data_IF_014967773709
#
_entry.id   IF_014967773709
#
_cell.length_a   1.000
_cell.length_b   1.000
_cell.length_c   1.000
_cell.angle_alpha   90.00
_cell.angle_beta   90.00
_cell.angle_gamma   90.00
#
_symmetry.space_group_name_H-M   'P 1'
#
loop_
_entity.id
_entity.type
_entity.pdbx_description
1 polymer ?
#
# COMPACT_ATOMS: atom_id res chain seq x y z
N UNK A 1 9.72 -19.10 1.67
CA UNK A 1 10.58 -18.70 0.55
C UNK A 1 10.54 -18.47 -0.74
N UNK A 2 10.05 -19.19 -1.89
CA UNK A 2 9.36 -18.92 -2.95
C UNK A 2 7.92 -18.22 -2.76
N UNK A 3 6.93 -19.08 -2.46
CA UNK A 3 5.74 -18.52 -2.59
C UNK A 3 5.55 -17.09 -1.73
N UNK A 4 6.62 -16.80 -0.39
CA UNK A 4 6.54 -15.25 -0.37
C UNK A 4 6.74 -14.54 -1.64
N UNK A 5 8.08 -14.65 -1.65
CA UNK A 5 8.40 -13.92 -2.69
C UNK A 5 7.67 -13.28 -3.85
N UNK A 6 7.04 -14.77 -5.00
CA UNK A 6 6.16 -14.63 -5.96
C UNK A 6 5.26 -13.65 -5.54
N UNK A 7 4.13 -13.84 -3.96
CA UNK A 7 3.23 -13.11 -3.58
C UNK A 7 3.60 -11.70 -3.27
N UNK A 8 4.41 -11.42 -2.57
CA UNK A 8 4.70 -10.09 -2.60
C UNK A 8 5.38 -9.27 -3.77
N UNK A 9 6.42 -9.95 -4.37
CA UNK A 9 7.51 -9.23 -5.20
C UNK A 9 7.47 -9.67 -6.84
N UNK A 10 6.33 -10.49 -7.51
CA UNK A 10 6.41 -10.56 -8.74
C UNK A 10 6.53 -10.02 -9.64
N UNK A 11 5.44 -9.17 -9.47
CA UNK A 11 5.30 -8.10 -10.67
C UNK A 11 6.47 -6.81 -10.78
N UNK A 12 7.70 -7.10 -9.50
CA UNK A 12 8.82 -6.33 -9.75
C UNK A 12 10.04 -7.35 -10.68
N UNK A 13 9.81 -8.39 -10.94
CA UNK A 13 10.20 -9.45 -11.43
C UNK A 13 9.95 -10.47 -12.71
N UNK A 14 8.90 -9.60 -13.56
CA UNK A 14 8.50 -10.02 -14.89
C UNK A 14 7.65 -11.29 -14.45
N UNK A 15 7.48 -11.55 -13.16
CA UNK A 15 6.51 -13.05 -12.69
C UNK A 15 4.80 -12.76 -12.50
N UNK A 16 4.45 -14.10 -12.34
CA UNK A 16 3.05 -13.61 -11.88
C UNK A 16 2.15 -14.18 -10.81
N UNK A 17 1.95 -13.49 -10.14
CA UNK A 17 1.13 -13.69 -8.48
C UNK A 17 0.41 -15.29 -8.47
N UNK A 18 0.47 -15.90 -9.46
CA UNK A 18 -0.24 -17.13 -10.08
C UNK A 18 0.96 -18.32 -9.41
N UNK A 19 2.27 -17.80 -9.31
CA UNK A 19 3.19 -18.77 -9.16
C UNK A 19 3.53 -18.69 -7.73
N UNK A 20 3.10 -17.61 -7.08
CA UNK A 20 2.84 -18.07 -5.67
C UNK A 20 1.92 -19.21 -5.13
N UNK A 21 0.65 -19.70 -5.89
CA UNK A 21 -0.40 -20.42 -5.63
C UNK A 21 0.47 -21.65 -5.51
N UNK A 22 1.58 -22.18 -6.93
CA UNK A 22 1.52 -22.89 -7.08
C UNK A 22 3.24 -23.68 -6.22
N UNK A 23 3.90 -22.82 -5.39
CA UNK A 23 4.84 -22.26 -4.69
C UNK A 23 4.28 -23.10 -2.93
N UNK A 24 3.18 -22.18 -2.62
CA UNK A 24 2.73 -22.10 -1.65
C UNK A 24 1.75 -24.29 -1.62
N UNK A 25 1.14 -24.43 -2.61
CA UNK A 25 0.99 -25.98 -2.79
C UNK A 25 1.82 -26.50 -2.71
N UNK A 26 3.20 -26.29 -3.11
CA UNK A 26 4.23 -27.28 -3.14
C UNK A 26 4.77 -27.84 -1.45
N UNK A 27 4.40 -26.18 -0.79
CA UNK A 27 4.43 -26.69 0.54
C UNK A 27 3.99 -27.33 1.37
N UNK A 28 2.41 -27.32 1.35
CA UNK A 28 1.47 -28.01 1.60
C UNK A 28 1.03 -29.67 1.28
N UNK A 29 2.21 -30.13 0.20
CA UNK A 29 2.41 -31.38 -0.04
C UNK A 29 3.37 -31.68 0.89
N UNK A 30 4.08 -31.24 1.55
CA UNK A 30 4.97 -31.43 2.43
C UNK A 30 4.56 -31.20 3.95
N UNK A 31 3.92 -30.04 4.07
CA UNK A 31 3.33 -29.87 5.70
C UNK A 31 2.14 -29.17 5.07
N UNK A 32 0.89 -30.45 5.39
CA UNK A 32 -0.44 -30.10 5.05
C UNK A 32 -1.41 -28.86 6.04
N UNK A 33 -0.39 -28.94 7.38
CA UNK A 33 -1.20 -27.92 8.65
C UNK A 33 0.07 -26.67 8.22
N UNK A 34 0.52 -26.44 7.16
CA UNK A 34 1.57 -25.36 7.07
C UNK A 34 1.01 -23.71 7.15
N UNK A 35 -0.03 -22.81 8.36
CA UNK A 35 -0.70 -22.23 8.19
C UNK A 35 -0.61 -20.96 7.33
N UNK A 36 0.52 -20.39 7.38
CA UNK A 36 1.14 -19.54 6.73
C UNK A 36 0.74 -19.65 5.00
N UNK A 37 1.01 -20.66 4.39
CA UNK A 37 1.26 -21.18 3.15
C UNK A 37 -0.97 -20.76 2.84
N UNK A 38 -1.41 -21.71 3.58
CA UNK A 38 -3.00 -21.40 3.74
C UNK A 38 -3.83 -20.22 3.86
N UNK A 39 -3.01 -19.33 4.82
CA UNK A 39 -3.39 -17.62 4.93
C UNK A 39 -3.16 -17.21 3.37
N UNK A 40 -2.37 -17.49 2.68
CA UNK A 40 -1.71 -16.48 1.87
C UNK A 40 -2.85 -17.34 0.36
N UNK A 41 -2.98 -18.29 0.50
CA UNK A 41 -4.09 -19.11 -0.77
C UNK A 41 -5.58 -18.68 -0.35
N UNK A 42 -6.17 -18.13 0.43
CA UNK A 42 -7.24 -17.48 0.72
C UNK A 42 -7.34 -16.06 -0.03
N UNK A 43 -6.02 -15.60 0.36
CA UNK A 43 -6.02 -14.04 -0.62
C UNK A 43 -6.12 -14.16 -2.19
N UNK A 44 -5.59 -15.10 -2.31
CA UNK A 44 -5.43 -15.66 -3.98
C UNK A 44 -6.36 -15.97 -4.31
N UNK A 45 -7.04 -17.35 -4.02
CA UNK A 45 -8.86 -17.72 -4.38
C UNK A 45 -9.72 -16.70 -4.34
N UNK A 46 -9.86 -15.70 -3.33
CA UNK A 46 -10.70 -14.90 -3.15
C UNK A 46 -10.23 -13.94 -4.19
N UNK A 47 -9.09 -13.59 -4.70
CA UNK A 47 -8.67 -12.61 -6.04
C UNK A 47 -9.15 -13.59 -7.06
N UNK A 48 -8.66 -14.52 -7.60
CA UNK A 48 -9.25 -15.29 -8.34
C UNK A 48 -10.54 -15.45 -8.65
N UNK A 49 -11.45 -14.81 -7.37
CA UNK A 49 -13.00 -15.28 -7.48
C UNK A 49 -13.65 -16.85 -7.12
N UNK A 50 -12.44 -17.79 -6.52
CA UNK A 50 -13.20 -18.84 -6.56
C UNK A 50 -13.84 -18.97 -5.11
N UNK A 51 -15.05 -18.49 -5.02
CA UNK A 51 -15.93 -18.84 -4.13
C UNK A 51 -15.64 -19.82 -2.65
N UNK A 52 -16.07 -21.24 -3.71
CA UNK A 52 -15.44 -22.18 -3.24
C UNK A 52 -14.33 -22.68 -2.52
N UNK A 53 -13.23 -22.36 -2.96
CA UNK A 53 -11.55 -22.50 -2.51
C UNK A 53 -11.56 -21.90 -1.66
N UNK A 54 -11.65 -20.28 -1.20
CA UNK A 54 -11.57 -19.47 -0.47
C UNK A 54 -12.84 -19.87 0.74
N UNK A 55 -13.83 -20.37 0.88
CA UNK A 55 -14.27 -21.31 1.99
C UNK A 55 -13.72 -22.32 2.52
N UNK A 56 -12.77 -23.16 1.79
CA UNK A 56 -12.58 -24.60 2.26
C UNK A 56 -11.11 -24.42 2.95
N UNK A 57 -10.47 -23.25 2.26
CA UNK A 57 -9.27 -22.89 2.51
C UNK A 57 -9.31 -22.01 3.86
N UNK A 58 -10.13 -21.31 4.07
CA UNK A 58 -10.97 -20.19 5.65
C UNK A 58 -11.31 -21.38 6.40
N UNK A 59 -12.01 -23.00 6.44
CA UNK A 59 -12.56 -23.55 6.96
C UNK A 59 -11.21 -23.75 7.36
N UNK A 60 -10.29 -24.31 6.74
CA UNK A 60 -9.54 -25.47 7.06
C UNK A 60 -7.90 -24.77 7.98
N UNK A 61 -7.92 -23.14 7.53
CA UNK A 61 -7.16 -22.70 8.45
C UNK A 61 -7.61 -21.98 9.66
N UNK A 62 -8.18 -22.00 10.17
CA UNK A 62 -9.40 -21.91 11.35
C UNK A 62 -9.23 -23.10 12.10
N UNK A 63 -9.38 -24.24 11.56
CA UNK A 63 -9.09 -25.73 12.03
C UNK A 63 -8.07 -25.69 12.60
N UNK A 64 -6.67 -25.27 12.10
CA UNK A 64 -5.27 -25.10 12.65
C UNK A 64 -4.85 -24.64 13.73
N UNK A 65 -5.67 -22.85 13.58
CA UNK A 65 -5.01 -21.57 14.37
C UNK A 65 -6.32 -21.25 14.37
N UNK A 66 -7.07 -20.53 15.76
CA UNK A 66 -8.28 -20.31 15.95
C UNK A 66 -8.19 -19.05 17.08
N UNK A 67 -6.73 -19.29 17.65
CA UNK A 67 -6.51 -18.16 18.36
C UNK A 67 -5.64 -17.05 17.78
N UNK A 68 -4.70 -17.28 17.34
CA UNK A 68 -4.16 -16.29 16.41
C UNK A 68 -4.61 -14.57 16.06
N UNK A 69 -4.12 -13.46 15.87
CA UNK A 69 -4.23 -12.68 15.12
C UNK A 69 -4.66 -12.63 13.82
N UNK A 70 -3.80 -13.46 13.57
CA UNK A 70 -4.42 -13.83 11.57
C UNK A 70 -5.60 -14.66 11.87
N UNK A 71 -5.48 -15.50 12.65
CA UNK A 71 -7.32 -16.25 13.05
C UNK A 71 -8.52 -15.67 13.09
N UNK A 72 -8.03 -14.92 14.21
CA UNK A 72 -9.38 -13.45 13.94
C UNK A 72 -9.37 -12.83 12.53
N UNK A 73 -8.84 -12.38 12.13
CA UNK A 73 -8.60 -11.88 11.12
C UNK A 73 -9.10 -12.65 10.11
N UNK A 74 -9.24 -13.78 9.98
CA UNK A 74 -9.42 -14.48 8.83
C UNK A 74 -10.95 -15.28 8.57
N UNK A 75 -11.23 -15.35 10.55
CA UNK A 75 -12.85 -15.28 11.16
C UNK A 75 -13.42 -13.84 10.73
N UNK A 76 -13.32 -13.01 10.76
CA UNK A 76 -13.50 -11.05 10.07
C UNK A 76 -13.99 -11.39 8.84
N UNK A 77 -13.05 -11.91 7.90
CA UNK A 77 -12.71 -12.23 6.60
C UNK A 77 -13.48 -12.81 5.82
N UNK A 78 -13.99 -14.31 6.55
CA UNK A 78 -14.81 -15.63 6.42
C UNK A 78 -16.26 -14.75 6.29
N UNK A 79 -17.06 -13.79 7.25
CA UNK A 79 -18.30 -12.98 7.47
C UNK A 79 -18.25 -11.93 5.91
N UNK A 80 -17.06 -11.14 6.00
CA UNK A 80 -16.91 -9.91 5.05
C UNK A 80 -17.21 -10.36 3.66
N UNK A 81 -16.63 -11.64 3.73
CA UNK A 81 -15.84 -12.59 1.80
C UNK A 81 -17.28 -13.29 1.40
N UNK A 82 -17.74 -14.33 2.04
CA UNK A 82 -18.61 -15.56 2.02
C UNK A 82 -20.08 -15.24 3.03
N UNK A 83 -19.87 -14.31 3.87
CA UNK A 83 -21.38 -14.03 5.15
C UNK A 83 -22.45 -13.39 4.08
N UNK A 84 -23.73 -13.22 4.38
CA UNK A 84 -24.89 -12.76 4.08
C UNK A 84 -24.58 -10.77 4.19
N UNK A 85 -25.24 -10.84 3.30
CA UNK A 85 -25.39 -9.14 3.73
C UNK A 85 -25.75 -8.50 5.32
N UNK A 86 -27.02 -9.59 5.69
CA UNK A 86 -27.55 -8.70 7.39
C UNK A 86 -25.85 -9.10 8.27
N UNK A 87 -25.54 -10.20 7.93
CA UNK A 87 -24.30 -10.45 8.74
C UNK A 87 -23.17 -9.93 8.67
N UNK A 88 -22.74 -9.41 7.54
CA UNK A 88 -22.12 -9.05 6.74
C UNK A 88 -22.22 -7.34 7.79
N UNK A 89 -23.28 -6.45 7.79
CA UNK A 89 -23.73 -5.67 8.32
C UNK A 89 -23.59 -5.66 9.92
N UNK A 90 -23.86 -6.73 10.65
CA UNK A 90 -24.28 -7.15 11.73
C UNK A 90 -22.58 -7.09 12.52
N UNK A 91 -21.56 -7.70 11.81
CA UNK A 91 -19.90 -7.55 12.01
C UNK A 91 -19.34 -6.40 12.05
N UNK A 92 -20.40 -5.67 11.04
CA UNK A 92 -19.70 -4.13 10.61
C UNK A 92 -20.24 -3.10 11.89
N UNK A 93 -21.24 -3.71 12.81
CA UNK A 93 -21.13 -2.97 13.61
C UNK A 93 -20.82 -2.60 15.30
N UNK A 94 -19.98 -4.29 14.95
CA UNK A 94 -18.99 -4.67 16.05
C UNK A 94 -18.07 -4.54 16.05
N UNK A 95 -17.58 -3.90 14.65
CA UNK A 95 -16.11 -4.63 14.61
C UNK A 95 -15.01 -3.64 15.28
N UNK A 96 -15.34 -2.58 15.52
CA UNK A 96 -14.23 -1.84 16.64
C UNK A 96 -13.70 -2.72 18.03
N UNK A 97 -14.70 -3.87 18.08
CA UNK A 97 -14.34 -4.44 19.41
C UNK A 97 -13.26 -5.74 19.01
N UNK A 98 -12.98 -5.91 17.44
CA UNK A 98 -11.74 -6.77 17.50
C UNK A 98 -10.45 -6.60 17.86
N UNK A 99 -9.24 -6.88 17.81
CA UNK A 99 -7.85 -6.95 18.31
C UNK A 99 -6.92 -5.44 17.06
N UNK A 100 -6.66 -4.26 17.73
CA UNK A 100 -6.34 -3.69 16.70
C UNK A 100 -5.24 -4.28 15.70
N UNK A 101 -4.48 -4.84 16.06
CA UNK A 101 -3.27 -5.75 14.87
C UNK A 101 -4.61 -6.55 14.37
N UNK A 102 -5.48 -7.37 14.16
CA UNK A 102 -6.46 -7.75 13.29
C UNK A 102 -6.99 -6.94 12.38
N UNK A 103 -6.94 -6.24 12.72
CA UNK A 103 -8.00 -4.58 11.84
C UNK A 103 -7.03 -4.04 10.97
N UNK A 104 -5.66 -4.34 11.33
CA UNK A 104 -4.42 -3.61 10.59
C UNK A 104 -4.16 -4.72 9.53
N UNK A 105 -4.09 -5.63 9.73
CA UNK A 105 -3.95 -7.09 9.05
C UNK A 105 -5.12 -6.97 7.39
N UNK A 106 -6.33 -7.10 8.28
CA UNK A 106 -7.26 -6.89 7.85
C UNK A 106 -7.34 -5.67 6.63
N UNK A 107 -7.33 -4.55 7.20
CA UNK A 107 -7.06 -3.25 5.84
C UNK A 107 -6.18 -3.94 4.99
N UNK A 108 -4.87 -3.93 5.27
CA UNK A 108 -3.60 -4.27 4.32
C UNK A 108 -4.15 -5.77 3.55
N UNK A 109 -4.84 -6.35 3.68
CA UNK A 109 -5.69 -7.52 3.24
C UNK A 109 -6.31 -7.48 1.98
N UNK A 110 -7.53 -6.06 2.21
CA UNK A 110 -8.00 -5.76 1.66
C UNK A 110 -7.79 -4.47 0.55
N UNK A 111 -6.75 -4.12 1.04
CA UNK A 111 -6.42 -2.68 0.00
C UNK A 111 -5.61 -3.94 -0.89
N UNK A 112 -4.59 -4.86 -0.89
CA UNK A 112 -4.10 -5.42 -1.71
C UNK A 112 -5.00 -6.53 -2.91
N UNK A 113 -5.72 -7.23 -1.66
CA UNK A 113 -6.64 -8.53 -2.70
C UNK A 113 -8.40 -8.55 -2.65
N UNK A 114 -8.81 -7.31 -2.15
CA UNK A 114 -10.35 -6.69 -1.76
C UNK A 114 -11.00 -6.32 -2.95
N UNK A 115 -11.83 -6.63 -3.46
CA UNK A 115 -12.71 -5.82 -4.16
C UNK A 115 -13.02 -4.68 -4.57
N UNK A 116 -13.42 -3.99 -5.74
CA UNK A 116 -13.41 -2.47 -5.53
C UNK A 116 -14.39 -1.96 -4.11
N UNK A 117 -15.62 -2.80 -4.45
CA UNK A 117 -16.93 -2.62 -2.79
C UNK A 117 -15.73 -2.74 -1.36
N UNK A 118 -15.66 -4.02 -1.46
CA UNK A 118 -14.93 -4.03 -0.21
C UNK A 118 -14.13 -3.04 0.04
N UNK A 119 -13.06 -2.47 -0.79
CA UNK A 119 -11.95 -1.35 -0.31
C UNK A 119 -12.78 0.33 0.33
N UNK A 120 -13.80 0.25 -0.63
CA UNK A 120 -14.62 1.38 -0.36
C UNK A 120 -15.58 1.30 0.45
N UNK A 121 -16.34 0.06 0.93
CA UNK A 121 -17.17 -0.13 1.81
C UNK A 121 -16.46 -0.80 3.40
N UNK A 122 -16.41 -1.68 3.54
CA UNK A 122 -16.11 -2.95 5.17
C UNK A 122 -14.74 -2.24 5.28
N UNK A 123 -13.53 -2.03 4.64
CA UNK A 123 -11.93 -1.61 4.71
C UNK A 123 -12.08 -0.25 5.16
N UNK A 124 -13.55 0.57 4.92
CA UNK A 124 -13.03 2.31 5.47
C UNK A 124 -14.11 1.74 6.81
N UNK A 125 -14.96 1.05 7.35
CA UNK A 125 -14.98 0.73 8.51
C UNK A 125 -14.14 0.50 9.30
N UNK A 126 -13.47 -0.34 9.19
CA UNK A 126 -11.91 -0.79 9.90
C UNK A 126 -11.06 0.11 10.03
N UNK A 127 -11.17 1.03 8.72
CA UNK A 127 -9.94 2.20 8.53
C UNK A 127 -10.38 3.34 10.23
N UNK A 128 -11.88 3.52 9.95
CA UNK A 128 -12.35 4.69 11.10
C UNK A 128 -11.86 3.67 12.61
N UNK A 129 -12.18 2.39 12.73
CA UNK A 129 -12.23 1.67 14.08
C UNK A 129 -10.78 2.11 14.35
N UNK A 130 -9.67 1.68 13.39
CA UNK A 130 -7.99 1.92 13.81
C UNK A 130 -7.81 3.83 13.92
N UNK A 131 -8.32 4.29 13.50
CA UNK A 131 -8.04 5.74 13.80
C UNK A 131 -8.62 6.12 15.16
N UNK A 132 -9.78 5.88 15.47
CA UNK A 132 -10.31 5.97 16.93
C UNK A 132 -9.43 5.57 18.28
N UNK A 133 -8.93 4.26 17.42
CA UNK A 133 -8.21 3.55 18.86
C UNK A 133 -6.72 3.31 18.87
N UNK A 134 -6.04 4.34 17.70
CA UNK A 134 -4.32 4.39 17.61
C UNK A 134 -4.49 5.06 18.50
N UNK A 135 -3.04 4.37 19.73
CA UNK A 135 -2.79 4.86 21.00
C UNK A 135 -1.25 5.85 20.93
N UNK A 136 -0.64 5.11 20.33
CA UNK A 136 0.54 5.82 20.18
C UNK A 136 1.06 6.84 18.74
N UNK A 137 1.82 7.74 18.63
CA UNK A 137 2.45 8.64 17.60
C UNK A 137 2.59 7.93 16.51
N UNK A 138 3.30 6.57 16.70
CA UNK A 138 3.86 5.76 15.56
C UNK A 138 2.46 4.96 14.99
N UNK A 139 1.29 4.34 15.38
CA UNK A 139 0.14 4.40 15.62
C UNK A 139 -0.69 5.24 14.36
N UNK A 140 -1.01 6.14 15.24
CA UNK A 140 -1.25 7.36 14.54
C UNK A 140 -0.93 7.93 13.09
N UNK A 141 0.60 7.46 13.12
CA UNK A 141 0.70 8.77 11.74
C UNK A 141 0.81 6.62 10.86
N UNK A 142 1.21 5.77 10.98
CA UNK A 142 0.56 4.80 10.23
C UNK A 142 -0.66 5.12 9.56
N UNK A 143 -1.79 4.61 10.38
CA UNK A 143 -3.00 5.04 10.26
C UNK A 143 -3.15 6.27 9.24
N UNK A 144 -2.71 7.39 9.59
CA UNK A 144 -3.19 8.12 8.62
C UNK A 144 -2.39 7.90 7.99
N UNK A 145 -1.30 7.28 7.58
CA UNK A 145 -0.54 7.21 6.17
C UNK A 145 -1.91 6.13 5.33
N UNK A 146 -2.37 4.95 5.84
CA UNK A 146 -3.45 4.28 5.38
C UNK A 146 -5.01 4.91 4.97
N UNK A 147 -5.06 5.72 5.94
CA UNK A 147 -5.89 6.12 5.42
C UNK A 147 -6.22 7.35 4.35
N UNK A 148 -5.22 7.92 4.22
CA UNK A 148 -4.56 8.98 2.81
C UNK A 148 -4.62 7.83 1.79
N UNK A 149 -3.83 6.80 1.78
CA UNK A 149 -3.52 6.06 0.38
C UNK A 149 -5.14 5.81 -0.06
N UNK A 150 -5.75 5.41 1.01
CA UNK A 150 -7.13 4.30 0.88
C UNK A 150 -7.77 5.18 0.14
N UNK A 151 -7.73 6.95 0.25
CA UNK A 151 -8.94 8.03 0.30
C UNK A 151 -8.44 8.73 -1.78
N UNK A 152 -7.30 8.20 -2.03
CA UNK A 152 -6.20 8.73 -3.26
C UNK A 152 -6.42 7.76 -4.22
N UNK A 153 -6.50 6.50 -3.54
CA UNK A 153 -6.49 5.20 -4.32
C UNK A 153 -8.62 4.79 -5.01
N UNK A 154 -9.37 5.48 -4.21
CA UNK A 154 -10.71 5.95 -4.24
C UNK A 154 -10.93 6.71 -4.97
N UNK A 155 -10.29 7.46 -5.44
CA UNK A 155 -10.30 9.05 -6.40
C UNK A 155 -10.70 10.07 -5.30
N UNK A 156 -10.72 9.82 -3.81
CA UNK A 156 -11.51 11.12 -2.92
C UNK A 156 -10.56 11.56 -2.32
N UNK A 157 -9.60 12.56 -3.41
CA UNK A 157 -8.47 13.79 -3.53
C UNK A 157 -8.97 14.60 -1.68
N UNK A 158 -10.41 15.28 -1.56
CA UNK A 158 -10.99 15.85 -0.86
C UNK A 158 -10.94 15.51 1.07
N UNK A 159 -11.44 14.21 0.14
CA UNK A 159 -10.93 13.11 2.09
C UNK A 159 -9.96 13.05 2.20
N UNK A 160 -9.00 13.21 1.22
CA UNK A 160 -7.37 12.66 1.92
C UNK A 160 -7.09 14.47 2.09
N UNK A 161 -7.13 15.39 1.74
CA UNK A 161 -6.93 17.11 2.11
C UNK A 161 -7.65 16.89 3.35
N UNK A 162 -9.02 16.69 3.91
CA UNK A 162 -9.61 17.15 4.79
C UNK A 162 -9.06 16.10 6.29
N UNK A 163 -8.50 15.05 5.65
CA UNK A 163 -7.75 13.96 6.66
C UNK A 163 -6.34 14.88 7.04
N UNK A 164 -5.63 15.32 6.18
CA UNK A 164 -4.25 16.00 6.42
C UNK A 164 -4.33 17.19 7.07
N UNK A 165 -5.42 17.84 6.68
CA UNK A 165 -5.85 18.81 7.63
C UNK A 165 -5.87 18.43 9.31
N UNK A 166 -6.43 18.02 9.40
CA UNK A 166 -6.04 17.38 10.65
C UNK A 166 -5.54 17.47 12.03
N UNK A 167 -4.76 16.55 10.48
CA UNK A 167 -2.99 16.07 11.34
C UNK A 167 -1.85 16.75 11.52
N UNK A 168 -2.21 17.35 12.99
CA UNK A 168 -1.26 18.42 13.59
C UNK A 168 -0.15 17.83 14.52
N UNK A 169 0.86 18.44 14.64
CA UNK A 169 1.99 18.12 15.72
C UNK A 169 2.12 16.93 15.93
N UNK A 170 3.75 16.63 16.66
CA UNK A 170 4.35 14.75 16.44
C UNK A 170 4.44 14.58 14.90
N UNK A 171 4.17 13.55 15.03
CA UNK A 171 4.19 12.47 13.59
C UNK A 171 3.35 12.20 12.83
N UNK A 172 1.81 12.86 13.27
CA UNK A 172 1.24 13.07 12.72
C UNK A 172 1.59 14.33 11.61
N UNK A 173 1.80 15.38 11.96
CA UNK A 173 2.36 16.54 11.23
C UNK A 173 3.52 16.57 10.43
N UNK A 174 4.36 15.79 10.57
CA UNK A 174 5.14 14.89 9.65
C UNK A 174 4.69 14.18 8.65
N UNK A 175 3.92 13.23 8.52
CA UNK A 175 3.67 12.27 8.08
C UNK A 175 2.52 13.43 6.89
N UNK A 176 1.85 14.09 7.55
CA UNK A 176 1.05 15.69 6.85
C UNK A 176 2.13 15.95 5.59
N UNK A 177 3.50 16.57 5.84
CA UNK A 177 4.10 17.11 5.36
C UNK A 177 4.94 16.20 4.32
N UNK A 178 5.23 15.02 4.20
CA UNK A 178 5.89 13.70 3.41
C UNK A 178 4.16 13.50 2.30
N UNK A 179 2.57 13.39 2.91
CA UNK A 179 2.43 13.31 1.40
C UNK A 179 2.29 14.37 1.08
N UNK A 180 2.06 15.56 1.29
CA UNK A 180 2.05 16.84 0.29
C UNK A 180 3.36 17.25 -0.48
N UNK A 181 4.05 17.05 -0.42
CA UNK A 181 5.57 16.79 -0.91
C UNK A 181 5.62 15.36 -1.92
N UNK A 182 5.19 14.47 -1.60
CA UNK A 182 5.10 13.41 -2.19
C UNK A 182 4.09 13.17 -3.54
N UNK A 183 2.65 13.67 -3.06
CA UNK A 183 1.36 14.18 -4.13
C UNK A 183 2.18 15.00 -5.07
N UNK A 184 2.95 16.12 -4.82
CA UNK A 184 3.71 16.76 -5.67
C UNK A 184 4.42 16.30 -6.60
N UNK A 185 5.43 15.49 -5.96
CA UNK A 185 7.00 15.03 -6.46
C UNK A 185 6.50 14.19 -7.82
N UNK A 186 4.88 13.40 -7.52
CA UNK A 186 4.34 12.34 -7.97
C UNK A 186 3.23 12.75 -9.08
N UNK A 187 2.79 14.29 -9.22
CA UNK A 187 2.03 14.72 -10.32
C UNK A 187 0.70 14.09 -9.29
N UNK A 188 0.11 13.80 -8.36
CA UNK A 188 -0.94 13.42 -7.61
C UNK A 188 -1.61 14.58 -7.63
N UNK A 189 -3.19 14.44 -7.55
CA UNK A 189 -3.59 15.45 -6.91
C UNK A 189 -3.29 16.50 -5.87
N UNK A 190 -3.26 17.93 -5.89
CA UNK A 190 -2.53 18.72 -5.56
C UNK A 190 -3.03 18.47 -3.78
N UNK A 191 -2.48 18.19 -2.47
CA UNK A 191 -2.61 17.72 -0.95
C UNK A 191 -2.51 18.86 0.02
N UNK A 192 -1.92 20.16 -0.48
CA UNK A 192 -1.67 21.08 0.29
C UNK A 192 -0.69 21.88 -0.41
N UNK A 193 -0.37 23.33 0.78
CA UNK A 193 1.02 24.06 0.22
C UNK A 193 2.17 23.01 0.27
N UNK A 194 3.10 22.56 -0.97
CA UNK A 194 4.02 22.00 -1.04
C UNK A 194 5.51 22.75 -0.65
N UNK A 195 5.73 24.07 -0.81
CA UNK A 195 6.47 24.81 -0.46
C UNK A 195 6.45 25.41 1.17
N UNK A 196 5.36 25.13 1.78
CA UNK A 196 5.44 25.11 3.52
C UNK A 196 5.86 23.76 3.74
N UNK A 197 5.56 22.76 3.47
CA UNK A 197 5.46 21.69 3.41
C UNK A 197 7.31 21.26 3.43
N UNK A 198 7.65 21.94 2.47
CA UNK A 198 8.93 21.56 1.94
C UNK A 198 9.74 22.50 3.20
N UNK A 199 9.79 23.73 3.38
CA UNK A 199 10.37 24.33 4.59
C UNK A 199 10.29 23.53 5.75
N UNK A 200 9.17 23.35 6.31
CA UNK A 200 9.49 22.21 7.39
C UNK A 200 10.39 21.21 7.50
N UNK A 201 10.12 20.73 6.12
CA UNK A 201 10.94 19.07 6.53
C UNK A 201 12.36 19.57 6.46
N UNK A 202 12.87 20.81 5.59
CA UNK A 202 14.25 21.40 5.80
C UNK A 202 14.38 21.69 7.10
N UNK A 203 13.61 22.19 7.78
CA UNK A 203 14.06 22.74 9.12
C UNK A 203 14.41 21.61 10.26
N UNK A 204 13.23 20.38 9.85
CA UNK A 204 13.52 19.48 11.07
C UNK A 204 15.08 19.12 10.51
N UNK A 205 15.45 18.61 8.90
CA UNK A 205 16.28 17.63 8.93
C UNK A 205 17.89 18.37 9.20
N UNK A 206 17.67 19.70 9.74
CA UNK A 206 18.52 20.58 9.94
C UNK A 206 18.93 20.55 11.78
N UNK A 207 17.60 20.25 12.18
CA UNK A 207 17.77 20.48 13.66
C UNK A 207 18.28 18.80 14.12
N UNK A 208 18.29 18.13 13.64
CA UNK A 208 18.76 16.24 13.98
C UNK A 208 18.49 16.02 12.49
N UNK A 209 19.86 14.85 12.87
CA UNK A 209 19.96 13.68 11.64
C UNK A 209 18.32 13.09 11.51
N UNK A 210 17.70 13.00 10.30
CA UNK A 210 16.45 12.27 10.06
C UNK A 210 16.83 10.82 9.28
N UNK A 211 16.45 10.17 9.75
CA UNK A 211 16.43 8.52 8.94
C UNK A 211 15.36 8.53 8.23
N UNK A 212 14.14 9.08 8.13
CA UNK A 212 13.38 8.67 7.19
C UNK A 212 13.22 8.65 5.77
N UNK A 213 13.39 7.57 5.06
CA UNK A 213 14.09 7.14 3.56
C UNK A 213 13.12 7.81 2.65
N UNK A 214 11.98 8.36 3.27
CA UNK A 214 10.71 8.95 2.41
C UNK A 214 11.11 10.69 2.01
N UNK A 215 11.77 10.97 3.29
CA UNK A 215 11.69 12.13 3.57
C UNK A 215 13.15 12.55 2.19
N UNK A 216 14.49 11.63 2.47
CA UNK A 216 15.35 12.16 1.62
C UNK A 216 15.13 11.95 -0.10
N UNK A 217 14.46 10.46 -0.22
CA UNK A 217 13.40 10.38 -1.59
C UNK A 217 12.72 11.58 -1.91
N UNK A 218 12.51 12.64 -1.20
CA UNK A 218 11.25 13.57 -1.88
C UNK A 218 12.15 14.80 -1.74
N UNK A 219 13.03 14.78 -1.11
CA UNK A 219 14.33 16.08 -1.44
C UNK A 219 15.13 15.44 -2.75
N UNK A 220 15.16 14.88 -3.15
CA UNK A 220 15.80 14.52 -4.54
C UNK A 220 15.24 14.67 -5.44
N UNK A 221 14.03 14.03 -5.14
CA UNK A 221 12.86 14.43 -6.80
C UNK A 221 12.99 15.61 -6.45
N UNK A 222 12.51 16.27 -5.83
CA UNK A 222 12.33 17.69 -5.88
C UNK A 222 13.80 18.24 -6.89
N UNK A 223 15.27 17.44 -6.19
CA UNK A 223 16.11 17.64 -6.76
C UNK A 223 16.45 17.69 -8.70
N UNK A 224 15.39 16.67 -9.22
CA UNK A 224 15.03 17.00 -10.78
C UNK A 224 14.59 17.89 -10.68
N UNK A 225 13.67 18.57 -10.06
CA UNK A 225 13.11 19.58 -10.75
C UNK A 225 13.90 20.76 -10.84
N UNK A 226 14.79 20.82 -9.84
CA UNK A 226 16.03 21.71 -10.08
C UNK A 226 17.28 21.46 -11.06
N UNK A 227 16.87 20.29 -11.64
CA UNK A 227 17.93 19.58 -12.97
C UNK A 227 16.91 20.60 -13.91
N UNK A 228 15.58 20.15 -14.25
CA UNK A 228 14.73 20.42 -14.92
C UNK A 228 14.86 22.24 -15.58
N UNK A 229 15.21 22.87 -14.44
CA UNK A 229 15.49 24.35 -14.16
C UNK A 229 17.03 24.56 -14.30
N UNK A 230 17.60 23.46 -14.97
CA UNK A 230 19.53 24.16 -15.10
C UNK A 230 20.17 24.28 -13.75
N UNK A 231 20.02 24.06 -12.48
CA UNK A 231 20.54 23.96 -11.31
C UNK A 231 20.79 22.73 -11.12
N UNK A 232 21.86 22.70 -11.81
CA UNK A 232 22.94 20.95 -11.35
C UNK A 232 23.32 20.94 -10.10
N UNK A 233 24.20 22.24 -9.10
CA UNK A 233 24.84 21.97 -8.45
C UNK A 233 23.67 21.54 -7.26
N UNK A 234 22.55 22.35 -7.66
CA UNK A 234 21.29 21.55 -6.31
C UNK A 234 20.83 20.83 -6.69
N UNK A 235 21.11 20.36 -7.64
CA UNK A 235 20.60 18.49 -7.86
C UNK A 235 21.35 17.74 -7.52
N UNK A 236 22.89 17.83 -7.77
CA UNK A 236 23.97 16.73 -7.20
C UNK A 236 23.62 16.69 -5.30
N UNK A 237 24.00 18.29 -5.05
CA UNK A 237 23.55 18.43 -3.56
C UNK A 237 21.94 17.41 -2.55
N UNK A 238 21.51 17.50 -3.45
CA UNK A 238 20.28 16.73 -3.05
C UNK A 238 20.34 15.00 -3.03
N UNK A 239 21.01 15.04 -4.13
CA UNK A 239 21.40 13.72 -4.74
C UNK A 239 22.44 12.49 -3.92
N UNK A 240 23.07 13.26 -3.81
CA UNK A 240 24.36 12.60 -2.71
C UNK A 240 24.01 12.81 -0.87
N UNK A 241 22.77 13.90 -0.49
CA UNK A 241 21.94 13.27 0.42
C UNK A 241 21.44 12.66 0.66
N UNK A 242 20.63 11.73 -0.64
CA UNK A 242 19.45 10.77 -0.62
C UNK A 242 19.92 9.57 -0.81
N UNK A 243 21.22 9.63 -0.99
CA UNK A 243 21.85 8.08 -1.30
C UNK A 243 22.32 7.46 -0.37
N UNK A 244 22.65 8.25 0.71
CA UNK A 244 23.56 7.46 1.51
C UNK A 244 23.14 6.52 2.59
N UNK A 245 22.04 6.12 2.44
CA UNK A 245 21.34 5.19 3.18
C UNK A 245 19.82 4.60 3.33
N UNK A 246 19.47 4.25 2.30
CA UNK A 246 18.64 3.44 1.85
C UNK A 246 18.31 1.69 2.65
N UNK A 247 17.19 1.68 3.58
CA UNK A 247 17.52 1.03 4.42
C UNK A 247 15.85 0.17 3.37
N UNK A 248 16.12 -0.77 3.08
CA UNK A 248 14.64 -1.76 2.32
C UNK A 248 14.18 -2.37 3.59
N UNK A 249 14.21 -2.16 4.74
CA UNK A 249 13.34 -3.22 6.29
C UNK A 249 12.36 -2.33 6.54
N UNK A 250 11.35 -1.43 5.76
CA UNK A 250 10.40 -1.16 6.63
C UNK A 250 8.83 -0.55 5.53
N UNK A 251 8.91 -1.95 4.51
CA UNK A 251 8.51 -2.15 3.46
C UNK A 251 7.11 -1.77 3.54
N UNK A 252 6.00 -2.45 4.05
CA UNK A 252 4.72 -3.11 3.58
C UNK A 252 3.70 -1.60 3.93
N UNK A 253 4.14 -0.68 5.15
CA UNK A 253 4.13 0.96 4.88
C UNK A 253 4.49 1.89 5.60
N UNK A 254 5.87 2.23 4.68
CA UNK A 254 6.90 3.11 4.51
C UNK A 254 6.22 3.66 2.66
N UNK A 255 6.12 5.16 2.89
CA UNK A 255 5.52 6.16 1.99
C UNK A 255 6.30 5.49 0.51
N UNK A 256 7.34 5.06 0.29
CA UNK A 256 8.22 5.21 -0.89
C UNK A 256 8.91 3.83 -0.99
N UNK A 257 8.60 2.79 -0.07
CA UNK A 257 9.08 1.64 0.53
C UNK A 257 9.12 0.71 -1.03
N UNK A 258 8.47 0.68 -1.97
CA UNK A 258 8.41 -0.16 -3.12
C UNK A 258 8.83 -0.11 -4.71
N UNK A 259 9.53 1.69 -4.27
CA UNK A 259 9.80 2.91 -5.36
C UNK A 259 8.15 2.87 -6.33
N UNK A 260 7.44 2.54 -5.85
CA UNK A 260 5.87 2.69 -6.61
C UNK A 260 6.43 4.11 -7.01
N UNK A 261 6.83 5.58 -6.98
CA UNK A 261 6.75 6.52 -7.78
C UNK A 261 7.71 6.69 -9.06
N UNK A 262 8.79 6.04 -8.78
CA UNK A 262 9.57 5.44 -9.69
C UNK A 262 9.25 4.56 -11.16
N UNK A 263 8.19 3.06 -10.52
CA UNK A 263 7.75 2.69 -10.98
C UNK A 263 6.62 3.13 -11.74
N UNK A 264 5.91 4.09 -11.40
CA UNK A 264 4.72 5.34 -11.89
C UNK A 264 5.29 5.96 -13.39
N UNK A 265 6.37 6.50 -12.78
CA UNK A 265 6.95 7.31 -13.71
C UNK A 265 7.47 6.53 -14.92
N UNK A 266 8.23 5.34 -14.56
CA UNK A 266 8.55 4.48 -16.01
C UNK A 266 6.89 3.91 -16.55
N UNK A 267 6.00 3.66 -16.43
CA UNK A 267 5.27 2.93 -16.94
C UNK A 267 4.35 4.74 -18.03
N UNK A 268 4.79 6.11 -17.38
CA UNK A 268 4.33 7.04 -17.63
C UNK A 268 5.26 7.84 -19.17
N UNK A 269 6.51 7.59 -19.02
CA UNK A 269 7.60 7.28 -20.24
C UNK A 269 7.54 6.26 -21.26
N UNK A 270 6.87 5.38 -20.63
CA UNK A 270 6.71 3.82 -21.39
C UNK A 270 5.81 3.87 -22.46
N UNK A 271 4.69 4.58 -21.96
CA UNK A 271 3.26 5.00 -22.78
C UNK A 271 3.24 6.15 -23.95
N UNK A 272 4.13 6.95 -23.36
CA UNK A 272 4.28 8.43 -23.83
C UNK A 272 5.45 7.94 -25.33
N UNK A 273 6.29 6.87 -24.95
CA UNK A 273 7.57 6.24 -26.34
C UNK A 273 6.40 5.40 -26.73
N UNK A 274 5.67 4.89 -26.70
CA UNK A 274 4.91 4.08 -27.49
C UNK A 274 5.49 2.75 -27.60
N UNK A 275 6.59 2.62 -26.56
CA UNK A 275 7.26 1.53 -26.41
C UNK A 275 6.70 0.26 -25.55
N UNK A 276 5.85 -0.46 -26.26
CA UNK A 276 5.02 -1.70 -25.61
C UNK A 276 5.49 -2.44 -24.58
N UNK A 277 6.78 -2.97 -25.16
CA UNK A 277 7.67 -3.88 -24.12
C UNK A 277 7.31 -3.42 -22.72
N UNK A 278 7.88 -2.25 -22.89
CA UNK A 278 8.23 -1.46 -21.61
C UNK A 278 6.79 -1.28 -20.84
N UNK A 279 6.48 -0.59 -21.18
CA UNK A 279 4.78 -0.23 -20.65
C UNK A 279 4.06 -1.71 -20.16
N UNK A 280 4.12 -2.55 -21.36
CA UNK A 280 3.69 -4.18 -20.60
C UNK A 280 4.04 -4.82 -19.08
N UNK A 281 5.60 -4.46 -19.19
CA UNK A 281 6.88 -4.67 -18.24
C UNK A 281 6.20 -4.17 -16.89
N UNK A 282 6.18 -2.61 -17.27
CA UNK A 282 6.15 -1.74 -16.11
C UNK A 282 4.90 -1.53 -15.57
N UNK A 283 3.54 -1.55 -16.48
CA UNK A 283 2.30 -2.06 -15.45
C UNK A 283 1.86 -3.01 -14.87
N UNK A 284 2.47 -4.25 -15.47
CA UNK A 284 2.76 -5.64 -14.45
C UNK A 284 3.19 -5.36 -13.11
N UNK A 285 3.91 -4.47 -13.18
CA UNK A 285 5.02 -4.31 -11.46
C UNK A 285 3.64 -4.07 -10.34
N UNK A 286 2.20 -3.45 -10.77
CA UNK A 286 1.40 -3.03 -9.97
C UNK A 286 0.71 -4.01 -9.70
N UNK A 287 0.35 -5.27 -10.33
CA UNK A 287 -0.24 -6.42 -9.89
C UNK A 287 -0.64 -6.59 -8.74
N UNK A 288 0.61 -6.83 -7.92
CA UNK A 288 -0.13 -6.39 -6.29
C UNK A 288 1.20 -5.43 -5.87
N UNK A 289 0.42 -5.22 -4.29
CA UNK A 289 0.94 -4.00 -4.03
C UNK A 289 2.08 -4.48 -3.00
N UNK A 290 3.51 -4.85 -3.09
CA UNK A 290 4.79 -4.48 -2.15
C UNK A 290 4.47 -3.86 -0.69
N UNK A 291 3.91 -2.44 -1.26
CA UNK A 291 3.48 -1.37 -0.05
C UNK A 291 2.30 -1.18 0.17
N UNK A 292 1.19 -0.99 1.64
CA UNK A 292 -0.13 -0.39 1.46
C UNK A 292 -0.24 1.06 -0.08
N UNK A 293 0.84 1.71 0.41
CA UNK A 293 1.07 2.94 -0.27
C UNK A 293 0.91 2.99 -1.78
N UNK A 294 1.20 1.85 -2.31
CA UNK A 294 1.06 1.57 -3.68
C UNK A 294 -0.14 1.39 -4.50
N UNK A 295 -1.15 1.78 -3.79
CA UNK A 295 -2.61 1.97 -4.02
C UNK A 295 -2.23 2.86 -4.83
N UNK A 296 -2.25 3.76 -4.16
CA UNK A 296 -2.10 5.31 -4.35
C UNK A 296 -2.16 5.26 -6.31
N UNK A 297 -1.09 4.47 -6.90
CA UNK A 297 -1.27 4.20 -8.26
C UNK A 297 -1.95 4.05 -9.23
N UNK A 298 -2.80 3.17 -8.40
CA UNK A 298 -3.43 2.02 -8.87
C UNK A 298 -4.89 3.17 -10.15
N UNK A 299 -5.06 4.33 -9.58
CA UNK A 299 -6.05 4.60 -10.94
C UNK A 299 -5.48 5.35 -11.77
N UNK A 300 -4.34 5.79 -12.00
CA UNK A 300 -3.37 6.70 -12.85
C UNK A 300 -2.74 5.01 -13.63
N UNK A 301 -2.53 4.01 -12.97
CA UNK A 301 -1.98 3.11 -13.73
C UNK A 301 -3.00 2.00 -14.45
N UNK A 302 -4.05 2.35 -14.29
CA UNK A 302 -5.49 1.75 -14.71
C UNK A 302 -5.79 2.66 -16.01
N UNK A 303 -5.40 3.82 -15.89
CA UNK A 303 -6.07 4.85 -17.26
C UNK A 303 -4.69 4.66 -17.96
N UNK A 304 -3.34 4.14 -17.35
CA UNK A 304 -2.45 4.57 -18.38
C UNK A 304 -2.38 3.40 -19.00
N UNK A 305 -3.01 2.08 -18.24
CA UNK A 305 -2.22 0.59 -18.92
C UNK A 305 -3.79 -0.12 -19.53
N UNK A 306 -4.92 0.47 -19.51
CA UNK A 306 -5.55 0.10 -20.41
C UNK A 306 -5.54 0.20 -21.57
N UNK A 307 -4.98 1.87 -22.00
CA UNK A 307 -4.26 1.95 -24.06
C UNK A 307 -3.41 1.00 -23.71
N UNK A 308 -2.53 -0.05 -22.83
CA UNK A 308 -1.94 -0.82 -23.48
C UNK A 308 -2.28 -2.06 -24.07
N UNK A 309 -3.13 -2.31 -23.08
CA UNK A 309 -4.00 -4.06 -23.33
C UNK A 309 -4.72 -3.65 -24.67
N UNK A 310 -5.24 -2.73 -25.20
CA UNK A 310 -6.16 -2.39 -26.23
C UNK A 310 -5.13 -2.28 -27.63
N UNK A 311 -4.03 -2.91 -27.83
CA UNK A 311 -3.28 -2.96 -29.07
C UNK A 311 -2.45 -4.03 -29.08
#
# INVERSE_FOLDING_TARGET
>A
MLGEFYYHFAGLFDETVGEAGVAFNRVLDLDPRFSPAIGHLISLAHQAGDRRETADLIHRYLRIDSTSVVAEAVGIADTLILGSAPAQLALLRGVCRHSFLALQYLAFQAAEFGTPVQRTGPARVVLRCLEQRAATDAERARILRMGVAADLAAGWADSARLRLARATGGSAGRERDLWILLAHATGLPALGDWQSAAERARGRVRAAPDTDAATHWLLARHGRDALARRDTTRALRLWDGATRRYAVLSVPLDLVASLWPLRLDLVRVAVAQRDSAVATRACRSFETLIGYVDQVAQPEVERLCLVVRSR
#
